data_IF_149051467225
#
_entry.id   IF_149051467225
#
_cell.length_a   1.000
_cell.length_b   1.000
_cell.length_c   1.000
_cell.angle_alpha   90.00
_cell.angle_beta   90.00
_cell.angle_gamma   90.00
#
_symmetry.space_group_name_H-M   'P 1'
#
loop_
_entity.id
_entity.type
_entity.pdbx_description
1 polymer ?
#
# COMPACT_ATOMS: atom_id res chain seq x y z
N UNK A 1 -10.21 -6.24 8.49
CA UNK A 1 -10.45 -5.45 7.64
C UNK A 1 -12.07 -6.10 6.98
N UNK A 2 -13.06 -5.60 7.65
CA UNK A 2 -14.56 -6.70 6.80
C UNK A 2 -14.98 -6.03 5.85
N UNK A 3 -14.63 -5.00 5.53
CA UNK A 3 -15.02 -4.23 4.00
C UNK A 3 -14.38 -5.12 3.03
N UNK A 4 -12.67 -5.54 2.92
CA UNK A 4 -12.07 -6.23 2.12
C UNK A 4 -12.54 -7.69 1.80
N UNK A 5 -12.86 -8.54 2.95
CA UNK A 5 -13.96 -9.80 2.56
C UNK A 5 -15.16 -9.29 2.04
N UNK A 6 -15.97 -8.45 2.49
CA UNK A 6 -17.37 -8.24 1.92
C UNK A 6 -17.53 -8.13 0.47
N UNK A 7 -16.23 -7.41 -0.09
CA UNK A 7 -15.80 -7.07 -1.23
C UNK A 7 -15.50 -8.08 -2.61
N UNK A 8 -14.67 -9.18 -1.69
CA UNK A 8 -14.52 -10.54 -2.33
C UNK A 8 -15.84 -11.25 -2.38
N UNK A 9 -16.45 -11.06 -1.13
CA UNK A 9 -16.96 -12.20 -1.28
C UNK A 9 -18.67 -11.87 -2.25
N UNK A 10 -18.38 -10.38 -2.85
CA UNK A 10 -19.69 -9.96 -3.57
C UNK A 10 -19.19 -9.84 -5.24
N UNK A 11 -17.42 -9.93 -5.20
CA UNK A 11 -16.77 -9.94 -6.81
C UNK A 11 -16.35 -8.07 -6.95
N UNK A 12 -16.56 -7.39 -6.31
CA UNK A 12 -16.62 -5.61 -5.73
C UNK A 12 -15.12 -5.47 -5.81
N UNK A 13 -14.94 -5.14 -6.63
CA UNK A 13 -13.08 -4.41 -6.37
C UNK A 13 -13.41 -3.57 -5.38
N UNK A 14 -11.77 -3.48 -4.29
CA UNK A 14 -11.74 -3.08 -3.42
C UNK A 14 -10.11 -2.19 -3.56
N UNK A 15 -10.30 -0.76 -2.99
CA UNK A 15 -9.19 -0.19 -2.86
C UNK A 15 -8.67 0.55 -1.43
N UNK A 16 -7.70 0.51 -1.03
CA UNK A 16 -7.26 0.64 -0.05
C UNK A 16 -6.00 2.05 0.06
N UNK A 17 -6.62 3.36 0.49
CA UNK A 17 -6.13 4.74 0.11
C UNK A 17 -5.63 5.64 1.08
N UNK A 18 -5.39 5.15 2.62
CA UNK A 18 -4.97 6.04 3.64
C UNK A 18 -4.09 5.49 4.11
N UNK A 19 -2.85 6.69 3.96
CA UNK A 19 -1.41 6.85 4.76
C UNK A 19 -0.53 5.90 4.55
N UNK A 20 -0.50 4.69 3.42
CA UNK A 20 0.18 3.63 2.52
C UNK A 20 2.14 3.84 3.66
N UNK A 21 1.92 5.16 2.75
CA UNK A 21 3.34 6.26 2.44
C UNK A 21 4.14 6.77 3.23
N UNK A 22 3.14 7.78 3.83
CA UNK A 22 2.51 9.35 4.56
C UNK A 22 4.29 9.74 4.68
N UNK A 23 5.13 8.97 5.62
CA UNK A 23 6.28 9.02 5.85
C UNK A 23 7.18 9.69 4.45
N UNK A 24 6.74 9.00 3.75
CA UNK A 24 7.88 8.93 2.07
C UNK A 24 7.54 10.45 1.37
N UNK A 25 6.39 11.19 2.26
CA UNK A 25 6.20 12.70 1.31
C UNK A 25 7.68 13.35 1.67
N UNK A 26 8.58 13.16 2.65
CA UNK A 26 9.63 13.56 3.62
C UNK A 26 10.86 13.07 3.56
N UNK A 27 10.64 12.13 3.75
CA UNK A 27 11.82 10.65 4.03
C UNK A 27 11.97 9.74 2.94
N UNK A 28 13.03 9.92 2.40
CA UNK A 28 13.40 8.71 1.42
C UNK A 28 13.07 7.08 1.45
N UNK A 29 12.70 7.03 2.80
CA UNK A 29 12.35 5.63 3.08
C UNK A 29 11.13 5.67 4.49
N UNK A 30 10.38 4.62 3.86
CA UNK A 30 8.94 4.49 5.13
C UNK A 30 9.77 3.96 6.49
N UNK A 31 8.55 4.29 6.92
CA UNK A 31 8.07 3.61 8.66
C UNK A 31 8.22 2.10 8.39
N UNK A 32 8.31 1.25 9.76
CA UNK A 32 7.92 -0.51 9.68
C UNK A 32 6.88 -0.24 9.99
N UNK A 33 5.72 0.78 10.46
CA UNK A 33 4.16 0.53 10.33
C UNK A 33 3.98 0.55 8.88
N UNK A 34 4.41 1.59 7.89
CA UNK A 34 3.80 1.55 6.53
C UNK A 34 3.74 0.51 5.81
N UNK A 35 5.65 -0.06 6.49
CA UNK A 35 5.94 -1.36 5.60
C UNK A 35 4.74 -2.84 5.63
N UNK A 36 4.33 -2.55 6.86
CA UNK A 36 2.92 -3.37 7.48
C UNK A 36 1.80 -3.30 7.08
N UNK A 37 1.62 -2.17 7.13
CA UNK A 37 0.29 -2.16 6.50
C UNK A 37 0.54 -2.21 4.81
N UNK A 38 0.64 -1.61 4.53
CA UNK A 38 0.95 -2.49 3.31
C UNK A 38 1.03 -3.80 2.83
N UNK A 39 2.06 -4.66 3.42
CA UNK A 39 1.90 -6.07 3.86
C UNK A 39 0.69 -6.65 4.03
N UNK A 40 -0.05 -6.49 5.20
CA UNK A 40 -1.06 -6.46 5.67
C UNK A 40 -3.10 -6.27 4.64
N UNK A 41 -2.22 -5.28 3.86
CA UNK A 41 -3.38 -5.21 2.97
C UNK A 41 -3.40 -6.09 2.18
N UNK A 42 -1.89 -6.29 0.96
CA UNK A 42 -1.94 -6.91 0.08
C UNK A 42 -2.41 -8.52 0.65
N UNK A 43 -1.71 -9.03 1.96
CA UNK A 43 -2.11 -10.15 2.55
C UNK A 43 -3.46 -10.31 2.32
N UNK A 44 -4.37 -9.62 3.13
CA UNK A 44 -6.00 -9.47 2.90
C UNK A 44 -6.73 -9.52 1.81
N UNK A 45 -6.10 -9.28 0.82
CA UNK A 45 -5.79 -9.26 -1.12
C UNK A 45 -7.02 -7.70 -1.12
N UNK A 46 -6.97 -6.80 -0.59
CA UNK A 46 -6.97 -5.25 -1.79
C UNK A 46 -6.27 -5.99 -3.16
N UNK A 47 -7.63 -5.06 -3.93
CA UNK A 47 -7.30 -5.81 -5.00
C UNK A 47 -6.23 -4.26 -5.84
N UNK A 48 -6.37 -2.81 -5.35
CA UNK A 48 -5.70 -1.72 -5.49
C UNK A 48 -4.99 -1.20 -3.80
N UNK A 49 -3.75 -0.47 -4.05
CA UNK A 49 -3.17 0.01 -3.09
C UNK A 49 -3.12 1.45 -3.77
N UNK A 50 -3.46 2.78 -3.01
CA UNK A 50 -3.28 4.03 -3.59
C UNK A 50 -2.11 4.93 -2.76
N UNK A 51 -1.23 5.67 -3.49
CA UNK A 51 -0.40 6.75 -3.23
C UNK A 51 -1.20 7.78 -3.37
N UNK A 52 -1.05 8.81 -2.15
CA UNK A 52 -1.96 10.22 -2.78
C UNK A 52 -1.01 11.18 -2.97
N UNK A 53 -0.13 12.00 -1.63
CA UNK A 53 0.44 13.05 -1.55
C UNK A 53 1.82 12.45 -1.31
N UNK A 54 2.27 11.30 -1.38
CA UNK A 54 3.67 10.52 -1.60
C UNK A 54 3.81 11.06 -2.81
N UNK A 55 3.13 10.80 -4.15
CA UNK A 55 2.94 11.28 -5.64
C UNK A 55 2.78 12.33 -6.03
N UNK A 56 1.77 13.25 -5.32
CA UNK A 56 1.47 14.26 -5.62
C UNK A 56 2.59 15.77 -5.71
N UNK A 57 2.62 15.82 -4.06
CA UNK A 57 3.50 16.98 -3.58
C UNK A 57 4.78 16.89 -2.93
N UNK A 58 4.95 14.81 -2.53
CA UNK A 58 6.11 14.26 -1.95
C UNK A 58 7.37 14.46 -2.65
N UNK A 59 8.71 14.18 -1.44
CA UNK A 59 10.01 14.89 -2.13
C UNK A 59 10.63 13.50 -3.05
N UNK A 60 9.90 12.34 -2.79
CA UNK A 60 10.35 10.97 -3.22
C UNK A 60 9.39 10.04 -3.84
N UNK A 61 8.64 10.81 -4.96
CA UNK A 61 7.08 10.27 -5.62
C UNK A 61 7.53 8.78 -6.33
N UNK A 62 8.65 9.05 -6.79
CA UNK A 62 9.27 7.54 -7.79
C UNK A 62 9.68 6.60 -6.79
N UNK A 63 10.49 6.70 -5.69
CA UNK A 63 10.93 5.77 -4.72
C UNK A 63 9.39 5.49 -3.87
N UNK A 64 8.27 6.26 -3.62
CA UNK A 64 6.78 5.51 -3.11
C UNK A 64 6.90 4.91 -4.03
N UNK A 65 6.42 5.34 -4.93
CA UNK A 65 6.02 3.84 -5.62
C UNK A 65 7.09 2.60 -6.16
N UNK A 66 8.03 3.11 -6.27
CA UNK A 66 9.15 1.81 -5.83
C UNK A 66 9.05 0.94 -4.96
N UNK A 67 9.06 1.57 -3.51
CA UNK A 67 8.53 0.78 -2.60
C UNK A 67 7.10 0.22 -2.12
N UNK A 68 6.36 0.79 -3.07
CA UNK A 68 5.00 0.42 -2.62
C UNK A 68 4.63 -1.45 -3.36
N UNK A 69 5.57 -0.76 -4.27
CA UNK A 69 5.67 -2.22 -5.47
C UNK A 69 6.30 -3.30 -5.08
N UNK A 70 7.45 -2.54 -4.33
CA UNK A 70 8.63 -3.57 -3.88
C UNK A 70 8.04 -4.72 -2.78
N UNK A 71 7.53 -3.83 -1.74
CA UNK A 71 6.33 -4.63 -0.53
C UNK A 71 5.18 -5.66 -0.53
N UNK A 72 4.67 -5.01 -2.41
CA UNK A 72 3.16 -6.22 -2.94
C UNK A 72 4.49 -7.47 -3.12
N UNK A 73 5.64 -7.10 -4.02
CA UNK A 73 6.03 -8.47 -4.49
C UNK A 73 6.74 -9.16 -3.20
N UNK A 74 7.35 -8.57 -2.60
CA UNK A 74 7.44 -9.48 -1.41
C UNK A 74 6.28 -10.68 -1.12
N UNK A 75 5.23 -9.97 -0.94
CA UNK A 75 3.94 -10.45 0.01
C UNK A 75 3.80 -11.62 -1.26
N UNK A 76 3.55 -11.10 -2.61
CA UNK A 76 3.29 -12.17 -3.61
C UNK A 76 4.36 -13.54 -3.99
N UNK A 77 5.65 -13.34 -3.44
CA UNK A 77 6.76 -14.20 -3.64
C UNK A 77 6.71 -14.97 -2.60
N UNK A 78 6.06 -14.55 -0.94
CA UNK A 78 5.35 -15.54 -0.28
C UNK A 78 6.81 -15.51 0.67
N UNK A 79 7.25 -14.04 1.17
CA UNK A 79 8.39 -13.58 1.83
C UNK A 79 8.38 -12.30 2.65
#
# INVERSE_FOLDING_TARGET
MDIVKKCKFKHTPVIIATQMLSSMVTSPAPTRAEVSDIFLATLEGADYLMLSEETTIGLHPVEAVKMMNKVIAEVQNGR
#
